data_IF_826509052621
#
_entry.id   IF_826509052621
#
_cell.length_a   1.000
_cell.length_b   1.000
_cell.length_c   1.000
_cell.angle_alpha   90.00
_cell.angle_beta   90.00
_cell.angle_gamma   90.00
#
_symmetry.space_group_name_H-M   'P 1'
#
loop_
_entity.id
_entity.type
_entity.pdbx_description
1 polymer ?
#
# COMPACT_ATOMS: atom_id res chain seq x y z
N UNK A 1 -1.69 -8.20 -3.58
CA UNK A 1 -1.39 -7.13 -2.78
C UNK A 1 -2.64 -6.81 -1.85
N UNK A 2 -3.04 -6.87 -1.11
CA UNK A 2 -3.77 -6.02 0.44
C UNK A 2 -3.98 -4.93 -0.06
N UNK A 3 -5.14 -4.27 -0.69
CA UNK A 3 -5.83 -3.11 -0.37
C UNK A 3 -5.63 -2.57 0.74
N UNK A 4 -5.89 -2.98 2.39
CA UNK A 4 -5.88 -2.41 3.10
C UNK A 4 -5.33 -1.87 4.09
N UNK A 5 -4.94 -0.78 4.04
CA UNK A 5 -4.71 0.24 5.06
C UNK A 5 -3.90 -0.23 6.53
N UNK A 6 -4.63 -1.22 6.97
CA UNK A 6 -4.14 -1.24 8.40
C UNK A 6 -3.12 -2.43 8.42
N UNK A 7 -1.86 -1.27 8.75
CA UNK A 7 -0.36 -2.13 8.84
C UNK A 7 0.23 -1.58 10.18
N UNK A 8 1.35 -2.71 10.51
CA UNK A 8 1.98 -2.28 11.78
C UNK A 8 3.62 -2.20 11.55
N UNK A 9 4.27 -1.39 11.63
CA UNK A 9 5.51 -1.19 11.32
C UNK A 9 6.49 -1.08 12.70
N UNK A 10 7.49 -1.69 12.84
CA UNK A 10 8.55 -1.83 14.03
C UNK A 10 9.20 -0.18 13.90
N UNK A 11 8.90 0.77 14.70
CA UNK A 11 9.26 2.11 14.57
C UNK A 11 11.17 2.41 14.39
N UNK A 12 11.91 1.89 14.23
CA UNK A 12 13.71 1.53 13.97
C UNK A 12 13.22 1.34 12.40
N UNK A 13 12.32 1.13 11.53
CA UNK A 13 12.50 0.47 10.12
C UNK A 13 11.92 2.08 9.72
N UNK A 14 10.90 2.72 9.82
CA UNK A 14 10.33 3.71 9.45
C UNK A 14 11.17 4.87 9.03
N UNK A 15 12.41 5.24 9.62
CA UNK A 15 13.06 6.30 9.19
C UNK A 15 14.29 5.69 8.13
N UNK A 16 14.09 4.28 7.88
CA UNK A 16 15.04 3.77 6.70
C UNK A 16 13.66 3.90 5.23
N UNK A 17 12.90 4.42 5.43
CA UNK A 17 11.98 4.39 4.46
C UNK A 17 11.26 5.83 4.22
N UNK A 18 11.55 6.08 3.31
CA UNK A 18 11.40 7.25 2.36
C UNK A 18 10.34 7.19 1.20
N UNK A 19 9.39 7.67 1.91
CA UNK A 19 8.04 7.68 0.61
C UNK A 19 8.22 8.75 -0.14
N UNK A 20 7.94 9.10 -1.39
CA UNK A 20 8.22 9.55 -2.96
C UNK A 20 7.56 9.54 -3.85
N UNK A 21 6.15 9.08 -3.37
CA UNK A 21 4.98 9.24 -4.58
C UNK A 21 3.62 10.22 -4.06
N UNK A 22 3.64 10.06 -2.81
CA UNK A 22 2.68 10.75 -1.84
C UNK A 22 1.21 10.31 -2.35
N UNK A 23 0.82 9.41 -3.26
CA UNK A 23 -0.33 9.05 -3.41
C UNK A 23 -0.73 7.49 -2.70
N UNK A 24 0.51 6.80 -2.77
CA UNK A 24 0.34 5.00 -2.12
C UNK A 24 1.16 4.90 -0.75
N UNK A 25 1.21 6.04 0.32
CA UNK A 25 2.03 5.82 0.92
C UNK A 25 2.06 4.33 1.81
N UNK A 26 0.99 3.86 2.30
CA UNK A 26 0.77 2.39 2.45
C UNK A 26 1.19 1.23 1.62
N UNK A 27 1.18 1.22 0.75
CA UNK A 27 1.11 0.99 -0.39
C UNK A 27 3.26 0.59 -1.31
N UNK A 28 3.85 2.35 -0.74
CA UNK A 28 4.81 2.50 -0.75
C UNK A 28 5.96 2.37 0.40
N UNK A 29 5.25 1.66 1.86
CA UNK A 29 5.75 1.71 2.66
C UNK A 29 6.21 -0.13 3.05
N UNK A 30 5.32 -0.59 2.06
CA UNK A 30 5.56 -2.53 1.86
C UNK A 30 6.55 -2.45 0.73
N UNK A 31 6.12 -1.48 -0.16
CA UNK A 31 7.40 -2.13 -1.93
C UNK A 31 9.03 -1.69 -0.85
N UNK A 32 8.89 -0.80 -0.37
CA UNK A 32 9.97 -0.35 -0.01
C UNK A 32 10.76 -1.47 1.42
N UNK A 33 9.69 -2.19 2.27
CA UNK A 33 10.13 -2.90 3.17
C UNK A 33 10.57 -3.98 2.81
N UNK A 34 9.91 -4.12 1.27
CA UNK A 34 10.17 -5.83 0.77
C UNK A 34 11.48 -5.74 -0.06
N UNK A 35 11.69 -4.51 -0.57
CA UNK A 35 13.26 -4.11 -1.37
C UNK A 35 14.34 -4.34 -0.18
N UNK A 36 14.13 -3.91 0.57
CA UNK A 36 14.93 -3.68 1.98
C UNK A 36 15.04 -5.13 2.73
N UNK A 37 14.38 -5.95 1.98
CA UNK A 37 14.67 -7.38 2.68
C UNK A 37 14.10 -7.99 4.00
N UNK A 38 13.33 -6.52 4.64
CA UNK A 38 12.53 -6.78 5.67
C UNK A 38 11.53 -8.07 6.12
N UNK A 39 11.52 -8.31 7.17
CA UNK A 39 10.06 -10.25 7.27
C UNK A 39 9.54 -9.24 7.08
N UNK A 40 8.14 -9.53 6.22
CA UNK A 40 6.96 -8.86 6.16
C UNK A 40 5.89 -10.19 6.80
N UNK A 41 4.88 -10.19 7.18
CA UNK A 41 4.12 -11.26 7.40
C UNK A 41 2.49 -10.62 7.54
N UNK A 42 1.36 -11.67 6.72
CA UNK A 42 0.33 -11.07 6.66
C UNK A 42 -0.67 -11.62 8.17
N UNK A 43 -1.69 -10.94 8.40
CA UNK A 43 -2.25 -11.08 9.06
C UNK A 43 -4.13 -11.15 8.78
N UNK A 44 -4.56 -12.27 8.91
CA UNK A 44 -6.02 -12.49 8.35
C UNK A 44 -6.49 -11.46 9.13
N UNK A 45 -7.56 -10.38 8.75
CA UNK A 45 -8.32 -9.73 9.83
C UNK A 45 -10.06 -9.83 8.83
N UNK A 46 -10.92 -10.08 9.60
CA UNK A 46 -12.33 -10.16 8.99
C UNK A 46 -12.59 -8.54 9.41
N UNK A 47 -12.35 -7.31 9.10
CA UNK A 47 -13.10 -6.05 9.33
C UNK A 47 -14.53 -6.30 9.15
N UNK A 48 -15.07 -5.37 10.05
CA UNK A 48 -16.63 -5.15 9.70
C UNK A 48 -16.56 -3.87 8.34
N UNK A 49 -17.96 -4.15 7.88
CA UNK A 49 -18.25 -2.88 6.78
C UNK A 49 -17.96 -1.79 7.17
N UNK A 50 -16.68 -1.10 6.90
CA UNK A 50 -16.90 0.47 7.30
C UNK A 50 -17.73 1.20 6.25
N UNK A 51 -18.39 0.89 5.39
CA UNK A 51 -19.37 1.86 4.87
C UNK A 51 -20.32 1.04 3.96
N UNK A 52 -21.34 1.24 3.99
CA UNK A 52 -22.18 0.85 3.16
C UNK A 52 -22.07 0.51 1.80
N UNK A 53 -21.46 1.62 0.93
CA UNK A 53 -20.71 2.10 -0.03
C UNK A 53 -19.54 2.42 -0.46
N UNK A 54 -18.80 1.13 -0.86
CA UNK A 54 -16.77 1.03 -0.22
C UNK A 54 -16.35 2.52 -1.54
N UNK A 55 -15.77 2.85 -1.13
CA UNK A 55 -14.65 4.46 -2.18
C UNK A 55 -13.91 3.49 -2.68
N UNK A 56 -13.89 2.12 -3.52
CA UNK A 56 -12.89 1.24 -4.10
C UNK A 56 -13.63 -0.10 -4.49
N UNK A 57 -13.59 -0.18 -6.01
CA UNK A 57 -14.44 -1.14 -6.48
C UNK A 57 -16.19 -1.10 -6.75
N UNK A 58 -16.51 0.49 -6.13
CA UNK A 58 -17.48 1.07 -6.46
C UNK A 58 -17.59 1.54 -7.86
N UNK A 59 -17.09 2.66 -8.29
CA UNK A 59 -16.45 3.42 -9.43
C UNK A 59 -15.44 3.05 -10.47
N UNK A 60 -16.02 3.19 -11.62
CA UNK A 60 -14.84 3.47 -12.96
C UNK A 60 -13.45 3.98 -12.10
N UNK A 61 -14.18 5.50 -11.92
CA UNK A 61 -13.01 6.38 -11.14
C UNK A 61 -11.95 5.74 -10.49
N UNK A 62 -12.78 5.24 -8.92
CA UNK A 62 -11.78 4.66 -7.93
C UNK A 62 -11.02 3.79 -8.85
N UNK A 63 -11.20 2.14 -9.42
CA UNK A 63 -10.61 1.86 -10.36
C UNK A 63 -9.40 2.42 -11.12
N UNK A 64 -9.61 3.93 -11.67
CA UNK A 64 -8.91 4.34 -12.34
C UNK A 64 -7.33 4.76 -11.76
N UNK A 65 -7.95 5.09 -10.24
CA UNK A 65 -7.14 5.87 -9.16
C UNK A 65 -6.27 4.73 -8.67
N UNK A 66 -6.88 3.23 -8.38
CA UNK A 66 -5.95 1.75 -8.11
C UNK A 66 -4.96 1.65 -9.15
N UNK A 67 -5.33 1.93 -10.34
CA UNK A 67 -4.50 1.50 -12.14
C UNK A 67 -3.27 2.37 -11.66
N UNK A 68 -3.49 3.36 -11.35
CA UNK A 68 -2.34 4.90 -11.19
C UNK A 68 -1.92 4.57 -10.31
N UNK A 69 -2.39 4.24 -8.95
CA UNK A 69 -1.57 4.07 -7.98
C UNK A 69 -0.53 2.43 -8.35
N UNK A 70 -0.95 1.46 -8.46
CA UNK A 70 0.00 0.53 -9.12
C UNK A 70 0.61 0.70 -10.01
N UNK A 71 0.43 1.52 -11.14
CA UNK A 71 2.05 2.02 -12.25
C UNK A 71 2.52 2.63 -11.72
N UNK A 72 2.38 3.52 -10.36
CA UNK A 72 3.36 4.19 -9.49
C UNK A 72 4.80 3.29 -8.85
N UNK A 73 3.28 2.39 -8.25
CA UNK A 73 4.74 1.41 -7.77
C UNK A 73 5.34 0.68 -8.08
N UNK A 74 5.11 -0.05 -9.17
CA UNK A 74 5.40 -0.64 -10.72
C UNK A 74 6.82 0.25 -10.96
N UNK A 75 6.75 1.55 -11.20
CA UNK A 75 7.96 2.39 -12.02
C UNK A 75 8.90 2.26 -10.51
N UNK A 76 8.17 2.78 -9.43
CA UNK A 76 9.59 2.34 -8.54
C UNK A 76 10.56 1.03 -8.32
N UNK A 77 9.40 0.37 -7.89
CA UNK A 77 10.33 -1.10 -8.24
C UNK A 77 11.26 -1.59 -9.45
N UNK A 78 11.02 -1.28 -10.60
CA UNK A 78 11.73 -1.57 -11.54
C UNK A 78 13.09 -0.06 -11.30
N UNK A 79 13.06 1.12 -11.17
CA UNK A 79 13.59 2.13 -10.94
C UNK A 79 14.71 2.56 -10.10
N UNK A 80 13.99 2.10 -8.68
CA UNK A 80 14.74 1.88 -7.43
C UNK A 80 15.60 0.51 -6.83
#
# INVERSE_FOLDING_TARGET
MSYLNLRVYIKEIIPHIKPVSGETFGAELLLNAWLKNYKIREIIYSPPPRRTKPRIGGTTKANIRILTATLKLLKIMLFN
#
